data_IF_382785742730
#
_entry.id   IF_382785742730
#
_cell.length_a   1.000
_cell.length_b   1.000
_cell.length_c   1.000
_cell.angle_alpha   90.00
_cell.angle_beta   90.00
_cell.angle_gamma   90.00
#
_symmetry.space_group_name_H-M   'P 1'
#
loop_
_entity.id
_entity.type
_entity.pdbx_description
1 polymer ?
#
# COMPACT_ATOMS: atom_id res chain seq x y z
N UNK A 1 3.30 35.24 -10.84
CA UNK A 1 2.77 33.87 -9.86
C UNK A 1 3.61 33.12 -10.32
N UNK A 2 4.11 31.96 -9.61
CA UNK A 2 4.73 30.78 -10.13
C UNK A 2 3.74 30.07 -9.68
N UNK A 3 2.66 29.30 -10.33
CA UNK A 3 2.28 28.38 -9.47
C UNK A 3 2.90 26.94 -9.34
N UNK A 4 3.06 26.34 -8.36
CA UNK A 4 3.53 24.91 -8.22
C UNK A 4 2.63 24.27 -9.01
N UNK A 5 2.89 23.96 -10.64
CA UNK A 5 2.15 22.58 -11.45
C UNK A 5 2.46 21.29 -10.81
N UNK A 6 1.57 20.55 -11.28
CA UNK A 6 1.45 19.56 -10.84
C UNK A 6 2.49 18.37 -10.81
N UNK A 7 3.05 17.41 -9.74
CA UNK A 7 4.77 17.02 -10.85
C UNK A 7 4.36 16.15 -11.79
N UNK A 8 5.42 16.40 -12.94
CA UNK A 8 5.36 15.30 -13.73
C UNK A 8 4.69 13.91 -13.51
N UNK A 9 3.85 13.12 -14.32
CA UNK A 9 3.43 11.90 -13.89
C UNK A 9 4.34 11.01 -15.02
N UNK A 10 4.48 9.82 -14.83
CA UNK A 10 5.23 8.85 -15.77
C UNK A 10 4.70 8.48 -16.77
N UNK A 11 5.44 7.72 -18.02
CA UNK A 11 4.61 7.39 -18.97
C UNK A 11 3.74 6.20 -19.05
N UNK A 12 2.79 6.11 -19.61
CA UNK A 12 2.17 4.93 -19.30
C UNK A 12 2.61 3.38 -19.10
N UNK A 13 4.00 3.15 -20.22
CA UNK A 13 4.92 2.39 -19.90
C UNK A 13 5.94 2.00 -19.15
N UNK A 14 5.74 2.76 -18.38
CA UNK A 14 6.79 2.99 -17.03
C UNK A 14 6.26 2.50 -16.09
N UNK A 15 7.36 2.18 -15.11
CA UNK A 15 6.87 1.35 -13.68
C UNK A 15 6.34 2.65 -12.77
N UNK A 16 5.41 2.08 -12.20
CA UNK A 16 4.43 3.63 -11.61
C UNK A 16 4.55 3.11 -10.06
N UNK A 17 5.13 4.04 -9.15
CA UNK A 17 4.63 4.35 -7.70
C UNK A 17 4.01 4.78 -7.16
N UNK A 18 2.98 3.67 -6.09
CA UNK A 18 2.09 4.30 -5.05
C UNK A 18 2.60 4.13 -3.69
N UNK A 19 3.00 5.15 -2.76
CA UNK A 19 2.69 5.10 -1.51
C UNK A 19 1.24 5.06 -0.46
N UNK A 20 0.56 3.94 0.61
CA UNK A 20 -0.38 3.73 0.99
C UNK A 20 -0.10 4.40 2.62
N UNK A 21 -0.63 5.15 3.00
CA UNK A 21 -0.30 5.36 4.23
C UNK A 21 -1.64 4.86 5.00
N UNK A 22 -1.42 4.77 6.38
CA UNK A 22 -2.09 4.05 7.29
C UNK A 22 -1.37 4.99 9.10
N UNK A 23 -2.84 5.63 9.59
CA UNK A 23 -2.79 6.32 10.60
C UNK A 23 -3.88 5.57 11.63
N UNK A 24 -3.26 5.06 12.23
CA UNK A 24 -3.82 3.55 13.43
C UNK A 24 -4.64 4.61 14.94
N UNK A 25 -5.14 3.78 15.22
CA UNK A 25 -5.77 4.58 16.45
C UNK A 25 -4.95 3.92 17.14
N UNK A 26 -4.86 4.66 18.60
CA UNK A 26 -4.14 4.86 19.41
C UNK A 26 -3.99 3.16 20.46
N UNK A 27 -2.70 2.67 20.45
CA UNK A 27 -2.79 1.29 21.38
C UNK A 27 -3.12 -0.07 20.54
N UNK A 28 -3.32 0.17 19.12
CA UNK A 28 -4.25 -0.37 18.27
C UNK A 28 -2.78 -1.18 16.68
N UNK A 29 -1.54 0.11 16.84
CA UNK A 29 -0.40 0.03 15.73
C UNK A 29 0.21 -1.50 16.11
N UNK A 30 0.28 -2.35 17.38
CA UNK A 30 1.23 -3.65 16.77
C UNK A 30 -0.09 -4.35 16.39
N UNK A 31 -1.41 -4.81 16.48
CA UNK A 31 -2.01 -5.43 16.25
C UNK A 31 -2.52 -5.00 14.59
N UNK A 32 -3.04 -3.77 14.31
CA UNK A 32 -2.83 -3.54 12.59
C UNK A 32 -1.63 -4.15 12.14
N UNK A 33 -0.25 -3.88 12.60
CA UNK A 33 1.11 -4.64 11.80
C UNK A 33 0.73 -6.19 11.76
N UNK A 34 0.35 -6.66 12.47
CA UNK A 34 0.52 -7.90 12.87
C UNK A 34 -0.73 -9.03 11.80
N UNK A 35 -1.54 -8.50 11.59
CA UNK A 35 -3.09 -8.15 11.07
C UNK A 35 -2.27 -8.03 9.41
N UNK A 36 -1.82 -6.89 9.15
CA UNK A 36 -1.38 -6.40 7.60
C UNK A 36 -0.25 -7.64 7.44
N UNK A 37 1.19 -8.09 7.96
CA UNK A 37 1.71 -8.84 7.27
C UNK A 37 1.19 -10.26 7.71
N UNK A 38 -0.09 -10.76 8.53
CA UNK A 38 -0.37 -12.02 8.43
C UNK A 38 -1.68 -12.38 7.09
N UNK A 39 -1.81 -11.02 6.84
CA UNK A 39 -3.62 -10.94 5.56
C UNK A 39 -3.14 -10.22 4.73
N UNK A 40 -2.37 -8.99 4.52
CA UNK A 40 -2.37 -7.87 3.24
C UNK A 40 -1.10 -8.35 2.38
N UNK A 41 0.06 -8.92 3.60
CA UNK A 41 1.52 -8.66 2.94
C UNK A 41 1.56 -10.06 1.90
N UNK A 42 1.09 -10.94 2.35
CA UNK A 42 1.17 -12.37 1.29
C UNK A 42 0.51 -12.04 0.30
N UNK A 43 -0.44 -10.99 -0.11
CA UNK A 43 -0.96 -10.89 -0.79
C UNK A 43 -0.29 -10.08 -2.25
N UNK A 44 0.35 -8.68 -1.58
CA UNK A 44 1.20 -8.40 -2.34
C UNK A 44 2.73 -8.91 -2.57
N UNK A 45 3.13 -9.91 -1.79
CA UNK A 45 3.94 -10.96 -2.30
C UNK A 45 3.43 -11.66 -3.15
N UNK A 46 2.40 -11.86 -3.85
CA UNK A 46 1.62 -12.86 -4.99
C UNK A 46 1.84 -11.85 -6.17
N UNK A 47 1.36 -10.45 -6.00
CA UNK A 47 1.33 -9.08 -6.89
C UNK A 47 2.71 -9.00 -7.09
N UNK A 48 4.15 -9.77 -6.64
CA UNK A 48 4.99 -9.76 -6.89
C UNK A 48 5.74 -10.70 -7.63
N UNK A 49 5.47 -11.72 -7.41
CA UNK A 49 5.75 -13.36 -8.19
C UNK A 49 5.10 -13.32 -9.41
N UNK A 50 3.57 -12.46 -9.48
CA UNK A 50 2.91 -12.54 -10.93
C UNK A 50 3.80 -11.27 -11.71
N UNK A 51 4.41 -10.50 -11.44
CA UNK A 51 4.64 -9.26 -12.08
C UNK A 51 3.99 -8.42 -11.74
N UNK A 52 2.77 -8.36 -11.49
CA UNK A 52 2.18 -6.72 -11.43
C UNK A 52 3.04 -5.78 -10.38
N UNK A 53 3.73 -6.39 -9.57
CA UNK A 53 4.38 -5.30 -9.01
C UNK A 53 5.66 -5.80 -9.24
N UNK A 54 6.66 -4.64 -9.17
CA UNK A 54 8.45 -4.73 -9.33
C UNK A 54 8.41 -4.89 -7.81
N UNK A 55 8.32 -3.81 -6.57
CA UNK A 55 8.41 -4.21 -5.48
C UNK A 55 7.54 -3.58 -4.09
N UNK A 56 7.54 -4.01 -3.12
CA UNK A 56 6.82 -3.63 -1.91
C UNK A 56 7.80 -3.37 -0.91
N UNK A 57 7.73 -2.18 -0.17
CA UNK A 57 8.47 -1.61 1.07
C UNK A 57 7.45 -1.21 2.18
N UNK A 58 7.54 -1.48 3.31
CA UNK A 58 7.03 -1.00 4.53
C UNK A 58 7.48 -0.57 5.51
N UNK A 59 7.52 0.74 5.71
CA UNK A 59 8.69 1.86 6.56
C UNK A 59 7.20 2.56 7.80
N UNK A 60 7.55 2.17 8.80
CA UNK A 60 7.08 3.50 10.27
C UNK A 60 7.95 4.50 10.31
N UNK A 61 7.38 5.76 10.90
CA UNK A 61 8.24 7.10 11.08
C UNK A 61 9.21 6.28 12.17
N UNK A 62 10.80 6.56 12.51
CA UNK A 62 11.46 6.79 13.66
C UNK A 62 11.32 7.40 14.48
N UNK A 63 10.33 8.96 14.67
CA UNK A 63 10.57 10.07 15.34
C UNK A 63 9.02 9.99 15.26
N UNK A 64 8.46 10.91 16.56
CA UNK A 64 7.05 11.31 16.69
C UNK A 64 7.13 12.45 15.66
N UNK A 65 6.03 12.26 15.49
CA UNK A 65 4.86 13.38 14.63
C UNK A 65 3.98 14.68 15.29
N UNK A 66 3.53 15.67 14.91
CA UNK A 66 2.21 15.81 15.68
C UNK A 66 1.00 15.35 15.27
N UNK A 67 0.22 15.31 15.84
CA UNK A 67 -1.07 14.21 15.91
C UNK A 67 -1.41 14.65 14.56
N UNK A 68 -1.80 15.85 13.98
CA UNK A 68 -2.53 16.35 12.65
C UNK A 68 -1.83 16.09 11.58
N UNK A 69 -0.34 15.59 11.48
CA UNK A 69 0.66 15.23 10.55
C UNK A 69 1.10 13.46 10.29
N UNK A 70 0.36 13.15 11.74
CA UNK A 70 1.03 11.68 12.03
C UNK A 70 0.49 10.79 10.85
N UNK A 71 1.44 9.48 10.63
CA UNK A 71 1.01 8.41 9.52
C UNK A 71 1.61 7.40 10.73
N UNK A 72 1.03 6.11 11.21
CA UNK A 72 2.10 5.32 11.44
C UNK A 72 2.83 4.23 10.51
N UNK A 73 2.11 3.38 9.59
CA UNK A 73 2.99 2.97 8.80
C UNK A 73 2.81 3.44 6.99
N UNK A 74 3.72 3.22 5.99
CA UNK A 74 3.72 3.65 4.56
C UNK A 74 3.80 2.55 4.13
N UNK A 75 3.31 1.51 3.26
CA UNK A 75 3.71 0.87 2.48
C UNK A 75 3.65 1.56 0.91
N UNK A 76 5.19 1.32 0.32
CA UNK A 76 5.30 1.84 -0.74
C UNK A 76 5.26 0.60 -2.37
N UNK A 77 4.62 0.77 -3.06
CA UNK A 77 4.45 -0.21 -3.72
C UNK A 77 4.81 0.18 -5.63
N UNK A 78 5.74 -0.31 -5.93
CA UNK A 78 6.22 -0.18 -7.13
C UNK A 78 5.69 -0.92 -8.05
N UNK A 79 4.58 -0.74 -9.16
CA UNK A 79 3.71 -1.74 -9.68
C UNK A 79 4.88 -1.62 -11.36
N UNK A 80 4.45 -2.54 -12.45
CA UNK A 80 4.79 -3.09 -13.77
C UNK A 80 4.85 -1.41 -14.92
N UNK A 81 3.26 -0.47 -14.10
CA UNK A 81 3.08 0.55 -15.21
C UNK A 81 1.44 1.00 -14.26
N UNK A 82 1.09 2.38 -15.07
CA UNK A 82 -0.35 2.98 -14.30
C UNK A 82 -1.33 1.85 -14.73
N UNK A 83 -1.31 1.37 -15.41
CA UNK A 83 -2.59 0.56 -16.00
C UNK A 83 -2.57 -0.79 -14.74
N UNK A 84 -1.67 -1.43 -14.24
CA UNK A 84 -2.36 -2.36 -13.08
C UNK A 84 -2.11 -2.06 -11.79
N UNK A 85 -1.40 -0.67 -11.98
CA UNK A 85 -1.72 0.23 -10.29
C UNK A 85 -3.09 0.78 -10.31
N UNK A 86 -3.75 0.94 -11.34
CA UNK A 86 -4.97 1.51 -11.24
C UNK A 86 -6.88 0.91 -11.81
N UNK A 87 -5.88 -0.59 -11.84
CA UNK A 87 -6.71 -1.56 -12.49
C UNK A 87 -6.99 -3.06 -11.72
N UNK A 88 -8.47 -3.03 -11.10
CA UNK A 88 -8.43 -4.65 -10.24
C UNK A 88 -8.15 -5.52 -11.51
N UNK A 89 -7.02 -6.41 -10.24
CA UNK A 89 -6.41 -7.53 -10.18
C UNK A 89 -7.58 -8.49 -10.37
N UNK A 90 -8.27 -9.41 -12.33
CA UNK A 90 -8.93 -10.30 -12.06
C UNK A 90 -8.40 -11.38 -11.37
N UNK A 91 -7.51 -11.75 -11.03
CA UNK A 91 -6.90 -12.72 -10.43
C UNK A 91 -6.49 -12.62 -9.00
N UNK A 92 -7.10 -11.69 -8.48
CA UNK A 92 -6.92 -10.93 -7.04
C UNK A 92 -7.73 -12.36 -5.87
N UNK A 93 -9.11 -12.31 -6.33
CA UNK A 93 -10.26 -13.04 -5.62
C UNK A 93 -9.56 -14.45 -5.90
N UNK A 94 -9.02 -15.05 -6.77
CA UNK A 94 -8.73 -16.38 -7.03
C UNK A 94 -7.47 -16.63 -5.99
N UNK A 95 -6.68 -15.79 -6.05
CA UNK A 95 -5.18 -16.33 -4.85
C UNK A 95 -6.17 -15.93 -3.79
N UNK A 96 -6.69 -15.22 -3.31
CA UNK A 96 -7.00 -15.30 -1.75
C UNK A 96 -7.64 -15.91 -1.55
N UNK A 97 -8.26 -16.69 -1.70
CA UNK A 97 -9.10 -18.21 -1.58
C UNK A 97 -8.11 -19.07 -2.03
N UNK A 98 -6.89 -19.26 -2.72
CA UNK A 98 -5.82 -20.17 -2.31
C UNK A 98 -5.20 -19.43 -1.13
N UNK A 99 -4.72 -18.83 -0.55
CA UNK A 99 -3.90 -18.17 0.10
C UNK A 99 -4.13 -18.25 1.85
N UNK A 100 -6.10 -17.90 1.86
CA UNK A 100 -6.78 -18.28 3.14
C UNK A 100 -7.91 -19.53 2.71
N UNK A 101 -7.63 -20.59 2.71
CA UNK A 101 -8.94 -21.53 2.66
C UNK A 101 -9.98 -20.91 3.96
N UNK A 102 -9.53 -20.48 5.14
CA UNK A 102 -10.59 -20.35 5.72
C UNK A 102 -11.09 -18.39 5.71
N UNK A 103 -12.44 -18.61 4.41
CA UNK A 103 -12.57 -17.23 4.17
C UNK A 103 -13.01 -16.33 5.01
N UNK A 104 -13.60 -17.18 6.23
CA UNK A 104 -14.39 -16.41 7.61
C UNK A 104 -13.62 -15.69 8.23
N UNK A 105 -12.19 -16.26 8.84
CA UNK A 105 -11.33 -15.57 8.88
C UNK A 105 -10.94 -14.72 8.61
N UNK A 106 -10.19 -14.67 7.70
CA UNK A 106 -9.88 -14.19 6.60
C UNK A 106 -10.60 -12.77 6.34
N UNK A 107 -12.23 -12.80 5.94
CA UNK A 107 -12.65 -11.24 5.77
C UNK A 107 -13.33 -11.04 7.76
N UNK A 108 -13.04 -11.28 8.55
CA UNK A 108 -13.24 -11.08 10.00
C UNK A 108 -12.09 -10.27 10.15
N UNK A 109 -10.70 -10.44 9.71
CA UNK A 109 -9.61 -10.05 10.56
C UNK A 109 -9.36 -9.13 9.42
N UNK A 110 -9.25 -9.14 8.32
CA UNK A 110 -8.99 -8.07 7.22
C UNK A 110 -10.30 -6.95 7.45
N UNK A 111 -11.41 -7.10 7.75
CA UNK A 111 -12.47 -5.87 8.19
C UNK A 111 -11.91 -5.22 9.71
N UNK A 112 -11.55 -6.05 10.78
CA UNK A 112 -10.67 -5.95 11.86
C UNK A 112 -9.50 -4.77 11.87
N UNK A 113 -8.71 -5.16 10.41
CA UNK A 113 -7.41 -4.07 10.13
C UNK A 113 -8.21 -2.74 9.65
N UNK A 114 -8.87 -2.90 9.18
CA UNK A 114 -9.67 -1.43 8.69
C UNK A 114 -10.51 -0.65 9.64
N UNK A 115 -11.01 -1.43 10.37
CA UNK A 115 -11.87 -0.74 11.70
C UNK A 115 -10.90 -0.08 12.97
N UNK A 116 -10.29 -0.16 13.02
CA UNK A 116 -8.62 0.38 14.26
C UNK A 116 -8.11 1.36 13.28
N UNK A 117 -8.28 1.83 11.64
CA UNK A 117 -7.64 2.65 11.20
C UNK A 117 -8.67 4.32 11.63
N UNK A 118 -7.85 5.78 11.80
CA UNK A 118 -8.39 6.86 11.67
C UNK A 118 -8.13 7.00 10.36
N UNK A 119 -7.22 6.79 9.41
CA UNK A 119 -7.55 6.94 8.24
C UNK A 119 -5.97 6.38 7.17
N UNK A 120 -6.57 6.40 5.96
CA UNK A 120 -6.26 6.22 5.05
C UNK A 120 -6.25 6.73 3.46
N UNK A 121 -5.18 7.18 2.85
CA UNK A 121 -4.72 7.58 1.55
C UNK A 121 -3.90 6.94 0.59
N UNK A 122 -3.85 7.36 -0.61
CA UNK A 122 -3.03 6.58 -1.84
C UNK A 122 -2.55 7.71 -2.16
N UNK A 123 -1.16 7.73 -2.53
CA UNK A 123 -0.35 9.17 -3.05
C UNK A 123 0.61 8.07 -4.27
N UNK A 124 -0.27 8.43 -5.14
CA UNK A 124 1.16 8.40 -6.41
C UNK A 124 2.00 9.43 -6.32
N UNK A 125 3.47 8.27 -6.51
CA UNK A 125 5.15 9.41 -6.54
C UNK A 125 5.60 9.26 -7.90
N UNK A 126 6.21 10.27 -7.67
CA UNK A 126 7.20 10.35 -9.41
C UNK A 126 8.58 10.18 -9.11
N UNK A 127 9.65 9.24 -9.17
CA UNK A 127 10.98 9.50 -8.70
C UNK A 127 11.53 10.59 -9.75
N UNK A 128 11.98 11.91 -9.17
CA UNK A 128 12.63 12.92 -10.22
C UNK A 128 13.79 12.61 -9.75
N UNK A 129 14.73 11.77 -9.35
CA UNK A 129 15.98 11.70 -9.14
C UNK A 129 16.82 11.79 -10.73
N UNK A 130 18.10 13.01 -10.51
CA UNK A 130 18.47 12.59 -12.07
C UNK A 130 19.11 11.34 -12.27
N UNK A 131 18.71 11.06 -13.75
CA UNK A 131 19.74 9.87 -14.07
C UNK A 131 20.61 10.45 -14.40
N UNK A 132 22.19 9.38 -13.49
CA UNK A 132 23.35 9.15 -13.85
C UNK A 132 23.71 9.23 -15.13
#
# INVERSE_FOLDING_TARGET
MFAQGAPPQGGANQPYTMEYYYKVQWGHQQEFLDLFLKNHYPLLKKGIESGRMVSVKIETPANHMTEDARWDYRVTIKFKNSTVATTSDPDEESVIKQLWPDQATYKREEGRRFEILLAHWDLPVTDITPKK
#
